data_IF_575336728659
#
_entry.id   IF_575336728659
#
_cell.length_a   1.000
_cell.length_b   1.000
_cell.length_c   1.000
_cell.angle_alpha   90.00
_cell.angle_beta   90.00
_cell.angle_gamma   90.00
#
_symmetry.space_group_name_H-M   'P 1'
#
loop_
_entity.id
_entity.type
_entity.pdbx_description
1 polymer ?
#
# COMPACT_ATOMS: atom_id res chain seq x y z
N UNK A 1 24.71 -13.41 3.80
CA UNK A 1 23.66 -13.31 5.08
C UNK A 1 23.45 -12.05 5.45
N UNK A 2 22.99 -10.37 4.92
CA UNK A 2 22.84 -9.05 4.93
C UNK A 2 21.64 -9.46 6.13
N UNK A 3 21.86 -8.56 7.21
CA UNK A 3 21.20 -8.79 8.62
C UNK A 3 19.88 -7.64 8.14
N UNK A 4 18.63 -8.80 8.02
CA UNK A 4 17.16 -8.05 8.38
C UNK A 4 17.06 -7.20 8.76
N UNK A 5 16.94 -5.57 8.58
CA UNK A 5 17.11 -4.11 9.62
C UNK A 5 15.80 -4.03 10.45
N UNK A 6 15.79 -3.55 11.99
CA UNK A 6 15.03 -3.59 12.62
C UNK A 6 13.56 -3.64 12.03
N UNK A 7 12.94 -4.76 11.93
CA UNK A 7 11.14 -5.17 11.13
C UNK A 7 10.45 -4.42 11.97
N UNK A 8 9.26 -3.74 11.51
CA UNK A 8 8.34 -2.65 11.49
C UNK A 8 7.38 -4.16 12.74
N UNK A 9 7.44 -3.70 13.99
CA UNK A 9 6.32 -3.91 14.66
C UNK A 9 5.11 -3.76 14.41
N UNK A 10 4.00 -4.33 15.11
CA UNK A 10 2.78 -4.14 14.89
C UNK A 10 2.21 -2.91 14.78
N UNK A 11 3.29 -2.00 15.74
CA UNK A 11 2.87 -0.73 15.92
C UNK A 11 3.54 0.33 15.30
N UNK A 12 4.47 0.12 15.00
CA UNK A 12 5.24 1.08 13.83
C UNK A 12 4.61 1.02 12.46
N UNK A 13 5.19 1.96 11.45
CA UNK A 13 4.58 2.58 10.25
C UNK A 13 5.55 1.69 9.51
N UNK A 14 5.30 0.82 8.09
CA UNK A 14 5.95 0.37 7.24
C UNK A 14 6.96 1.65 6.98
N UNK A 15 6.25 2.36 6.49
CA UNK A 15 6.96 3.98 5.87
C UNK A 15 6.34 4.61 5.56
N UNK A 16 6.86 5.72 4.76
CA UNK A 16 6.23 7.39 5.14
C UNK A 16 6.10 7.31 3.26
N UNK A 17 4.98 8.11 3.16
CA UNK A 17 5.36 9.34 1.64
C UNK A 17 5.34 10.54 1.88
N UNK A 18 6.19 10.97 0.99
CA UNK A 18 6.59 12.56 1.25
C UNK A 18 6.30 13.00 -0.42
N UNK A 19 6.50 14.61 -0.22
CA UNK A 19 6.17 15.26 -1.54
C UNK A 19 7.02 16.62 -1.12
N UNK A 20 6.82 17.87 -1.84
CA UNK A 20 7.14 18.53 -1.54
C UNK A 20 7.34 19.47 -0.48
N UNK A 21 5.82 18.80 0.26
CA UNK A 21 5.21 19.52 1.49
C UNK A 21 6.06 18.78 2.64
N UNK A 22 6.66 18.10 2.62
CA UNK A 22 8.11 17.72 3.82
C UNK A 22 9.49 18.32 2.96
N UNK A 23 10.27 18.63 3.35
CA UNK A 23 11.49 19.14 3.01
C UNK A 23 12.30 17.78 2.75
N UNK A 24 13.24 17.69 2.06
CA UNK A 24 14.11 16.71 2.20
C UNK A 24 15.11 16.11 3.45
N UNK A 25 14.91 15.21 4.18
CA UNK A 25 15.31 15.04 5.42
C UNK A 25 17.25 14.29 5.15
N UNK A 26 17.56 14.63 6.35
CA UNK A 26 19.02 14.10 6.58
C UNK A 26 18.91 12.06 7.04
N UNK A 27 19.96 12.02 6.17
CA UNK A 27 20.43 10.78 6.38
C UNK A 27 19.94 10.14 7.68
N UNK A 28 20.59 10.76 8.79
CA UNK A 28 20.17 10.47 10.47
C UNK A 28 19.10 10.40 10.78
N UNK A 29 18.34 11.29 10.56
CA UNK A 29 16.82 11.57 10.36
C UNK A 29 16.09 10.31 10.03
N UNK A 30 16.37 9.93 8.50
CA UNK A 30 15.69 8.71 8.35
C UNK A 30 16.11 7.19 8.62
N UNK A 31 17.47 7.36 9.37
CA UNK A 31 17.63 6.33 9.94
C UNK A 31 16.85 6.17 11.65
N UNK A 32 17.05 7.30 12.01
CA UNK A 32 16.30 7.19 13.21
C UNK A 32 14.89 6.72 13.36
N UNK A 33 14.19 6.76 12.09
CA UNK A 33 12.78 6.27 12.04
C UNK A 33 12.50 4.28 11.63
N UNK A 34 11.49 4.22 12.79
CA UNK A 34 11.41 2.13 12.51
C UNK A 34 10.40 2.17 11.12
N UNK A 35 11.07 2.40 9.74
CA UNK A 35 10.37 2.42 8.75
C UNK A 35 11.65 1.08 7.46
N UNK A 36 11.06 0.59 7.09
CA UNK A 36 11.47 -0.28 5.93
C UNK A 36 12.10 0.34 4.30
N UNK A 37 11.65 1.57 4.17
CA UNK A 37 11.84 1.82 2.99
C UNK A 37 10.76 3.77 3.23
N UNK A 38 10.76 4.27 2.13
CA UNK A 38 10.33 5.79 1.82
C UNK A 38 9.90 5.69 0.61
N UNK A 39 8.41 6.30 0.36
CA UNK A 39 7.92 6.69 -1.26
C UNK A 39 7.87 7.81 -1.34
N UNK A 40 7.81 9.00 -2.65
CA UNK A 40 8.73 10.11 -2.62
C UNK A 40 7.72 10.34 -3.97
N UNK A 41 7.18 11.23 -3.92
CA UNK A 41 6.31 12.15 -5.36
C UNK A 41 7.51 12.50 -6.26
N UNK A 42 7.01 11.25 -7.44
CA UNK A 42 7.80 11.59 -8.66
C UNK A 42 7.67 13.00 -9.27
N UNK A 43 6.51 13.49 -9.25
CA UNK A 43 5.70 14.67 -9.94
C UNK A 43 4.29 14.21 -10.11
N UNK A 44 3.55 15.08 -11.10
CA UNK A 44 2.45 14.55 -11.19
C UNK A 44 2.14 15.28 -12.69
N UNK A 45 0.67 15.29 -13.29
CA UNK A 45 0.02 15.86 -14.76
C UNK A 45 -1.12 16.43 -13.89
N UNK A 46 -1.56 16.90 -13.02
CA UNK A 46 -2.40 17.84 -12.08
C UNK A 46 -2.36 18.95 -12.35
N UNK A 47 -1.13 19.63 -13.03
CA UNK A 47 -1.23 20.98 -13.35
C UNK A 47 0.28 21.40 -13.67
N UNK A 48 -0.04 20.86 -15.41
CA UNK A 48 0.91 20.97 -16.25
C UNK A 48 1.57 19.16 -15.51
N UNK A 49 2.46 18.71 -17.01
CA UNK A 49 3.20 17.56 -16.63
C UNK A 49 4.30 17.95 -15.41
N UNK A 50 5.19 17.95 -14.55
CA UNK A 50 5.89 18.03 -13.99
C UNK A 50 6.87 17.48 -13.00
N UNK A 51 8.10 17.85 -12.71
CA UNK A 51 8.70 16.78 -11.69
C UNK A 51 8.48 17.37 -10.74
N UNK A 52 8.36 16.88 -9.48
CA UNK A 52 8.61 17.47 -7.78
C UNK A 52 9.98 17.88 -7.65
N UNK A 53 9.84 18.94 -7.48
CA UNK A 53 11.29 20.25 -6.81
C UNK A 53 12.13 19.99 -5.73
N UNK A 54 11.27 18.62 -4.50
CA UNK A 54 12.13 18.04 -3.54
C UNK A 54 12.50 16.63 -4.10
N UNK A 55 11.99 15.91 -4.61
CA UNK A 55 12.04 14.79 -5.77
C UNK A 55 13.71 14.07 -5.50
N UNK A 56 14.23 14.67 -6.04
CA UNK A 56 15.84 14.48 -6.74
C UNK A 56 16.83 14.42 -4.87
N UNK A 57 16.20 15.33 -4.95
CA UNK A 57 17.22 15.45 -3.18
C UNK A 57 16.56 14.42 -1.51
N UNK A 58 15.36 14.36 -1.86
CA UNK A 58 14.53 13.05 -0.87
C UNK A 58 14.71 11.64 -0.92
N UNK A 59 15.38 11.38 -2.98
CA UNK A 59 15.85 9.93 -3.10
C UNK A 59 17.53 9.64 -2.14
N UNK A 60 18.00 10.83 -2.63
CA UNK A 60 19.49 11.06 -2.46
C UNK A 60 19.24 10.78 -0.86
N UNK A 61 18.97 11.42 -0.13
CA UNK A 61 18.70 11.56 1.13
C UNK A 61 17.91 10.00 1.58
N UNK A 62 17.44 8.90 1.55
CA UNK A 62 16.88 7.93 1.19
C UNK A 62 17.66 6.92 0.96
N UNK A 63 18.93 6.72 -0.41
CA UNK A 63 19.75 6.00 -0.66
C UNK A 63 20.99 5.94 0.10
N UNK A 64 21.14 7.42 1.28
CA UNK A 64 22.01 7.43 1.88
C UNK A 64 22.09 7.39 2.99
N UNK A 65 21.07 6.75 3.47
CA UNK A 65 19.99 6.37 4.92
C UNK A 65 20.26 4.89 4.87
N UNK A 66 20.04 4.06 3.11
CA UNK A 66 20.05 2.92 3.05
C UNK A 66 18.62 2.34 3.00
N UNK A 67 18.04 3.28 2.63
CA UNK A 67 16.28 3.11 2.18
C UNK A 67 15.99 2.65 1.04
N UNK A 68 15.53 1.72 0.66
CA UNK A 68 14.80 2.02 -0.63
C UNK A 68 13.76 2.95 -0.80
N UNK A 69 13.71 3.75 -2.43
CA UNK A 69 12.84 5.01 -2.35
C UNK A 69 11.73 4.45 -3.40
N UNK A 70 10.50 4.29 -2.98
CA UNK A 70 9.72 4.21 -4.39
C UNK A 70 8.97 5.21 -4.60
N UNK A 71 8.48 5.10 -5.93
CA UNK A 71 8.20 6.52 -6.66
C UNK A 71 6.39 6.54 -6.76
N UNK A 72 5.94 7.66 -6.39
CA UNK A 72 4.60 7.76 -7.06
C UNK A 72 4.11 9.03 -7.83
N UNK A 73 3.57 8.95 -8.75
CA UNK A 73 2.94 10.01 -9.47
C UNK A 73 1.50 10.32 -9.60
N UNK A 74 1.15 11.09 -9.21
CA UNK A 74 0.10 12.41 -8.93
C UNK A 74 -0.53 11.95 -10.33
N UNK A 75 -1.78 11.56 -10.63
CA UNK A 75 -2.62 11.57 -11.88
C UNK A 75 -3.33 13.06 -11.56
N UNK A 76 -3.16 13.17 -13.16
CA UNK A 76 -4.30 14.36 -13.08
C UNK A 76 -4.31 14.52 -14.98
N UNK A 77 -5.56 15.08 -14.83
CA UNK A 77 -6.18 16.14 -16.43
C UNK A 77 -5.20 17.52 -16.77
N UNK A 78 -4.22 17.17 -17.34
CA UNK A 78 -3.13 18.13 -18.05
C UNK A 78 -3.48 18.02 -19.51
N UNK A 79 -5.01 17.99 -19.87
CA UNK A 79 -5.42 18.04 -21.27
C UNK A 79 -5.24 15.89 -21.61
N UNK A 80 -5.19 15.25 -20.33
CA UNK A 80 -5.67 13.99 -20.09
C UNK A 80 -4.78 13.14 -21.00
N UNK A 81 -3.52 13.49 -21.37
CA UNK A 81 -2.61 12.72 -22.69
C UNK A 81 -1.53 11.91 -21.76
N UNK A 82 -2.48 10.33 -21.20
CA UNK A 82 -1.80 9.71 -20.46
C UNK A 82 -0.09 9.09 -21.28
N UNK A 83 0.17 8.79 -22.73
CA UNK A 83 1.34 8.98 -23.12
C UNK A 83 2.32 10.07 -22.85
N UNK A 84 1.57 11.08 -23.01
CA UNK A 84 2.79 12.22 -22.63
C UNK A 84 3.17 12.33 -20.77
N UNK A 85 2.18 11.85 -20.31
CA UNK A 85 3.13 11.81 -18.72
C UNK A 85 3.74 10.54 -18.30
N UNK A 86 3.28 9.34 -18.83
CA UNK A 86 4.63 8.07 -19.42
C UNK A 86 5.76 8.57 -19.80
N UNK A 87 5.96 9.26 -20.90
CA UNK A 87 7.19 9.90 -21.31
C UNK A 87 8.09 11.06 -20.44
N UNK A 88 7.37 11.50 -19.70
CA UNK A 88 7.87 12.47 -19.07
C UNK A 88 8.33 11.22 -17.54
N UNK A 89 7.31 10.64 -17.23
CA UNK A 89 7.71 9.59 -16.22
C UNK A 89 9.48 8.82 -16.64
N UNK A 90 8.74 7.95 -17.78
CA UNK A 90 10.14 7.96 -18.24
C UNK A 90 11.41 8.55 -18.86
N UNK A 91 11.52 9.77 -18.64
CA UNK A 91 12.57 10.64 -18.55
C UNK A 91 13.00 10.83 -17.51
N UNK A 92 12.43 10.94 -16.33
CA UNK A 92 12.40 11.37 -15.09
C UNK A 92 13.43 10.31 -14.68
N UNK A 93 12.79 8.85 -14.52
CA UNK A 93 13.03 7.90 -13.92
C UNK A 93 14.90 7.16 -14.81
N UNK A 94 14.75 8.05 -15.94
CA UNK A 94 16.37 7.74 -16.58
C UNK A 94 17.94 8.23 -15.78
N UNK A 95 17.05 9.33 -15.38
CA UNK A 95 18.01 10.54 -14.07
C UNK A 95 18.19 9.62 -12.92
N UNK A 96 17.21 9.41 -12.37
CA UNK A 96 16.59 8.86 -11.10
C UNK A 96 16.24 7.30 -11.35
N UNK A 97 17.23 6.27 -11.30
CA UNK A 97 16.39 5.36 -11.59
C UNK A 97 15.69 4.58 -10.56
N UNK A 98 14.63 3.89 -10.41
CA UNK A 98 14.04 2.59 -9.31
C UNK A 98 14.57 1.81 -9.38
N UNK A 99 15.79 1.50 -8.62
CA UNK A 99 16.67 -0.20 -7.81
C UNK A 99 16.36 -0.65 -7.84
N UNK A 100 17.10 -2.12 -7.96
CA UNK A 100 16.12 -3.34 -7.55
C UNK A 100 15.35 -3.73 -6.68
N UNK A 101 14.00 -4.10 -6.32
CA UNK A 101 12.84 -3.97 -5.56
C UNK A 101 12.10 -2.93 -5.28
N UNK A 102 12.35 -1.40 -6.07
CA UNK A 102 11.61 -0.20 -5.95
C UNK A 102 10.52 -0.34 -6.60
N UNK A 103 9.11 0.44 -6.07
CA UNK A 103 8.04 -0.18 -6.62
C UNK A 103 7.56 1.30 -7.24
N UNK A 104 6.32 1.34 -8.53
CA UNK A 104 6.19 2.50 -9.00
C UNK A 104 4.31 2.39 -8.70
N UNK A 105 4.10 3.65 -7.99
CA UNK A 105 2.89 3.65 -7.54
C UNK A 105 1.93 4.93 -8.76
N UNK A 106 0.69 4.52 -8.76
CA UNK A 106 -0.20 5.38 -9.76
C UNK A 106 -0.91 6.06 -8.41
N UNK A 107 -0.84 7.07 -8.14
CA UNK A 107 -1.56 7.99 -7.44
C UNK A 107 -2.74 8.46 -7.88
N UNK A 108 -4.22 7.81 -7.38
CA UNK A 108 -5.29 7.90 -8.45
C UNK A 108 -6.34 8.57 -7.09
N UNK A 109 -6.88 10.06 -7.10
CA UNK A 109 -7.07 10.68 -6.13
C UNK A 109 -7.85 12.25 -6.97
N UNK A 110 -8.66 12.73 -6.64
CA UNK A 110 -8.92 13.84 -6.77
C UNK A 110 -8.92 15.15 -6.71
N UNK A 111 -8.41 16.42 -7.51
CA UNK A 111 -7.82 17.16 -6.90
C UNK A 111 -8.44 18.64 -7.48
N UNK A 112 -9.39 19.36 -6.68
CA UNK A 112 -9.81 20.38 -6.93
C UNK A 112 -11.20 19.50 -7.73
N UNK A 113 -11.10 20.42 -9.05
CA UNK A 113 -11.77 19.94 -10.16
C UNK A 113 -11.17 18.68 -11.10
N UNK A 114 -10.43 18.88 -10.45
CA UNK A 114 -9.39 17.05 -11.50
C UNK A 114 -9.95 16.01 -11.19
N UNK A 115 -10.77 15.13 -11.69
CA UNK A 115 -11.12 13.93 -11.33
C UNK A 115 -9.90 12.91 -11.20
N UNK A 116 -9.83 11.88 -10.28
CA UNK A 116 -9.33 10.74 -10.88
C UNK A 116 -9.21 9.79 -11.58
N UNK A 117 -8.01 9.31 -12.13
CA UNK A 117 -8.17 8.38 -13.33
C UNK A 117 -9.21 7.57 -12.78
N UNK A 118 -9.76 7.12 -14.08
CA UNK A 118 -10.78 5.46 -14.15
C UNK A 118 -9.78 4.83 -14.45
N UNK A 119 -10.40 2.97 -13.90
CA UNK A 119 -9.78 1.77 -14.11
C UNK A 119 -9.10 2.12 -15.76
N UNK A 120 -9.57 2.47 -16.54
CA UNK A 120 -9.28 1.90 -17.91
C UNK A 120 -8.01 3.08 -18.24
N UNK A 121 -7.75 4.30 -17.85
CA UNK A 121 -6.65 4.99 -17.41
C UNK A 121 -5.82 4.63 -17.09
N UNK A 122 -5.75 4.02 -15.85
CA UNK A 122 -4.97 3.19 -14.65
C UNK A 122 -4.12 1.96 -15.67
N UNK A 123 -5.48 1.63 -16.26
CA UNK A 123 -4.96 0.21 -16.87
C UNK A 123 -3.95 0.46 -18.56
N UNK A 124 -4.05 1.74 -19.05
CA UNK A 124 -3.52 2.33 -20.09
C UNK A 124 -2.26 2.89 -19.89
N UNK A 125 -1.88 3.42 -18.69
CA UNK A 125 -0.61 3.65 -17.71
C UNK A 125 0.07 2.80 -17.55
N UNK A 126 -0.84 1.76 -16.84
CA UNK A 126 0.38 0.72 -16.24
C UNK A 126 1.20 -0.08 -17.31
N UNK A 127 0.35 -0.50 -18.15
CA UNK A 127 0.44 -0.80 -19.27
C UNK A 127 1.73 -0.37 -20.38
N UNK A 128 1.40 1.31 -20.62
CA UNK A 128 2.83 1.68 -21.37
C UNK A 128 4.05 1.95 -20.41
N UNK A 129 4.25 2.59 -19.25
CA UNK A 129 5.18 1.94 -18.47
C UNK A 129 5.32 0.79 -18.39
N UNK A 130 5.27 -0.10 -18.27
CA UNK A 130 5.66 -1.13 -18.56
C UNK A 130 6.50 -1.36 -20.31
N UNK A 131 5.75 -1.27 -21.18
CA UNK A 131 6.40 -1.46 -22.20
C UNK A 131 7.89 -0.39 -22.59
N UNK A 132 7.55 0.64 -21.49
CA UNK A 132 9.32 1.33 -21.50
C UNK A 132 9.89 1.26 -20.38
N UNK A 133 10.18 -0.10 -19.48
CA UNK A 133 10.80 -0.87 -18.80
C UNK A 133 10.69 -0.69 -17.39
N UNK A 134 8.83 -0.57 -17.00
CA UNK A 134 8.66 -0.69 -15.40
C UNK A 134 7.41 -1.77 -15.52
N UNK A 135 7.80 -3.09 -14.58
CA UNK A 135 7.21 -4.51 -15.16
C UNK A 135 6.02 -4.25 -14.44
N UNK A 136 4.94 -4.48 -14.81
CA UNK A 136 3.61 -4.34 -13.87
C UNK A 136 4.01 -4.96 -12.39
N UNK A 137 5.01 -6.40 -12.00
CA UNK A 137 4.82 -6.83 -10.78
C UNK A 137 5.77 -5.69 -9.84
N UNK A 138 5.86 -4.81 -10.39
CA UNK A 138 6.50 -3.46 -9.68
C UNK A 138 6.02 -2.22 -9.66
N UNK A 139 4.91 -2.08 -10.44
CA UNK A 139 3.80 -1.57 -9.79
C UNK A 139 2.82 -1.64 -8.98
N UNK A 140 1.80 -0.44 -8.86
CA UNK A 140 1.31 -0.40 -7.94
C UNK A 140 -0.09 1.01 -8.29
N UNK A 141 -1.40 0.80 -7.70
CA UNK A 141 -2.09 1.70 -7.48
C UNK A 141 -2.58 2.27 -6.19
N UNK A 142 -2.30 3.69 -5.48
CA UNK A 142 -2.66 4.12 -4.74
C UNK A 142 -4.14 4.49 -5.13
N UNK A 143 -5.19 4.45 -4.13
CA UNK A 143 -6.38 5.07 -4.13
C UNK A 143 -7.01 5.60 -2.35
N UNK A 144 -8.22 6.26 -2.13
CA UNK A 144 -8.77 6.53 -1.23
C UNK A 144 -9.76 4.40 -1.14
N UNK A 145 -9.85 4.58 0.33
CA UNK A 145 -10.93 3.43 0.71
C UNK A 145 -12.09 3.29 -0.32
N UNK A 146 -12.70 4.91 -0.44
CA UNK A 146 -14.11 5.50 -1.16
C UNK A 146 -14.17 4.98 -3.02
N UNK A 147 -12.80 5.72 -3.48
CA UNK A 147 -12.32 5.32 -4.54
C UNK A 147 -12.50 3.80 -5.31
N UNK A 148 -11.69 2.96 -4.21
CA UNK A 148 -11.62 1.54 -4.72
C UNK A 148 -13.19 0.63 -4.50
N UNK A 149 -14.02 1.53 -4.05
CA UNK A 149 -15.24 0.53 -3.85
C UNK A 149 -16.39 1.28 -4.85
N UNK A 150 -16.12 2.11 -5.23
CA UNK A 150 -16.73 3.31 -6.14
C UNK A 150 -17.42 3.03 -7.11
N UNK A 151 -16.47 2.07 -7.97
CA UNK A 151 -16.84 1.66 -9.47
C UNK A 151 -16.03 0.47 -9.76
N UNK A 152 -16.16 -0.74 -11.26
CA UNK A 152 -15.72 -1.61 -11.13
C UNK A 152 -13.94 -1.71 -11.28
N UNK A 153 -13.00 -1.93 -10.73
CA UNK A 153 -11.56 -2.02 -10.49
C UNK A 153 -10.95 -3.48 -11.07
N UNK A 154 -11.80 -4.31 -11.13
CA UNK A 154 -11.57 -6.01 -11.86
C UNK A 154 -10.30 -5.48 -12.79
N UNK A 155 -10.58 -4.55 -14.22
CA UNK A 155 -9.41 -4.75 -15.29
C UNK A 155 -8.29 -4.37 -14.19
N UNK A 156 -8.01 -3.73 -13.17
CA UNK A 156 -6.93 -3.22 -12.62
C UNK A 156 -6.28 -4.28 -12.09
N UNK A 157 -7.06 -4.91 -11.11
CA UNK A 157 -7.11 -6.48 -10.23
C UNK A 157 -6.01 -7.30 -11.16
N UNK A 158 -6.66 -7.32 -12.15
CA UNK A 158 -6.66 -8.83 -13.43
C UNK A 158 -5.28 -8.07 -13.71
N UNK A 159 -4.46 -6.76 -14.05
CA UNK A 159 -3.63 -6.57 -13.72
C UNK A 159 -2.31 -7.27 -13.39
N UNK A 160 -2.43 -7.28 -12.22
CA UNK A 160 -1.86 -7.55 -11.28
C UNK A 160 -0.91 -6.57 -10.16
N UNK A 161 -1.35 -5.40 -10.30
CA UNK A 161 -0.80 -4.10 -9.66
C UNK A 161 -1.52 -4.17 -8.45
N UNK A 162 -0.37 -4.25 -7.40
CA UNK A 162 -0.35 -4.07 -6.24
C UNK A 162 -1.49 -3.06 -5.37
N UNK A 163 -2.32 -2.84 -4.57
CA UNK A 163 -2.94 -2.09 -4.15
C UNK A 163 -2.41 -1.13 -2.42
N UNK A 164 -2.60 0.12 -3.16
CA UNK A 164 -2.48 0.69 -1.67
C UNK A 164 -3.43 1.51 -1.20
N UNK A 165 -4.08 1.63 -0.46
CA UNK A 165 -5.40 2.18 0.15
C UNK A 165 -5.27 3.57 0.81
N UNK A 166 -5.51 4.43 0.85
CA UNK A 166 -6.08 5.70 2.20
C UNK A 166 -7.34 5.40 2.71
N UNK A 167 -7.14 5.48 4.27
CA UNK A 167 -8.06 5.19 4.60
C UNK A 167 -8.01 5.74 6.13
N UNK A 168 -8.45 6.61 6.16
CA UNK A 168 -7.74 7.79 8.21
C UNK A 168 -8.86 7.79 9.04
N UNK A 169 -9.65 6.95 8.95
CA UNK A 169 -10.79 7.08 10.07
C UNK A 169 -10.39 8.35 10.78
N UNK A 170 -10.62 8.97 12.10
CA UNK A 170 -10.66 9.94 12.69
C UNK A 170 -9.54 10.77 12.37
N UNK A 171 -8.10 10.21 11.56
CA UNK A 171 -6.98 11.26 11.16
C UNK A 171 -6.19 11.58 12.10
N UNK A 172 -6.15 11.05 13.77
CA UNK A 172 -5.48 11.35 14.71
C UNK A 172 -4.09 10.86 14.94
N UNK A 173 -2.95 10.19 14.11
CA UNK A 173 -2.07 9.74 13.67
C UNK A 173 -2.26 8.13 14.43
N UNK A 174 -3.25 7.76 14.87
CA UNK A 174 -3.41 6.34 15.16
C UNK A 174 -4.05 5.44 13.93
N UNK A 175 -4.42 4.05 14.34
CA UNK A 175 -4.92 3.01 13.44
C UNK A 175 -6.19 3.03 13.81
N UNK A 176 -6.68 3.05 12.56
CA UNK A 176 -8.54 2.47 12.91
C UNK A 176 -8.43 1.03 12.03
N UNK A 177 -9.48 0.20 11.82
CA UNK A 177 -10.07 -0.81 11.02
C UNK A 177 -9.39 -0.85 9.78
N UNK A 178 -8.54 -1.62 9.33
CA UNK A 178 -8.41 -2.17 8.25
C UNK A 178 -9.65 -1.58 6.98
N UNK A 179 -9.24 -1.29 6.03
CA UNK A 179 -10.22 -0.52 5.17
C UNK A 179 -10.52 -1.78 4.06
N UNK A 180 -11.75 -1.99 3.98
CA UNK A 180 -12.19 -2.56 2.82
C UNK A 180 -11.97 -2.04 1.75
N UNK A 181 -11.66 -2.71 0.80
CA UNK A 181 -11.11 -2.30 -0.58
C UNK A 181 -11.57 -2.78 -2.07
N UNK A 182 -12.86 -2.61 -1.64
CA UNK A 182 -13.87 -3.27 -3.01
C UNK A 182 -13.35 -4.65 -3.86
N UNK A 183 -13.28 -4.58 -4.79
CA UNK A 183 -12.41 -5.41 -5.96
C UNK A 183 -11.12 -6.38 -5.51
N UNK A 184 -10.68 -5.36 -4.68
CA UNK A 184 -8.97 -6.50 -4.39
C UNK A 184 -9.81 -7.43 -2.97
N UNK A 185 -8.98 -8.31 -2.87
CA UNK A 185 -9.41 -9.22 -1.45
C UNK A 185 -9.00 -8.56 -0.19
N UNK A 186 -7.76 -7.74 0.00
CA UNK A 186 -7.43 -7.11 0.75
C UNK A 186 -6.82 -6.12 0.12
N UNK A 187 -6.10 -4.35 0.92
CA UNK A 187 -4.83 -4.09 0.21
C UNK A 187 -3.55 -4.82 0.13
N UNK A 188 -2.80 -3.87 -0.23
CA UNK A 188 -1.47 -4.82 0.25
C UNK A 188 -0.49 -3.39 1.13
N UNK A 189 -0.67 -2.13 1.33
CA UNK A 189 -0.58 -1.15 1.82
C UNK A 189 -1.54 -0.15 1.86
N UNK A 190 -1.48 0.16 3.54
CA UNK A 190 -2.58 1.04 4.08
C UNK A 190 -1.91 2.51 4.66
N UNK A 191 -2.07 3.34 4.05
CA UNK A 191 -2.12 4.66 4.34
C UNK A 191 -3.25 4.94 5.22
N UNK A 192 -2.84 4.95 6.71
CA UNK A 192 -3.63 5.13 8.06
C UNK A 192 -3.91 6.79 8.63
N UNK A 193 -3.05 7.58 8.37
CA UNK A 193 -3.59 8.67 8.85
C UNK A 193 -2.07 10.04 8.12
N UNK A 194 -2.84 10.85 7.56
CA UNK A 194 -1.58 12.20 6.79
C UNK A 194 -1.27 13.18 8.21
N UNK A 195 -1.33 12.84 9.37
CA UNK A 195 -1.23 13.89 10.65
C UNK A 195 -0.05 12.63 11.41
N UNK A 196 0.57 12.14 11.30
CA UNK A 196 1.59 11.60 11.65
C UNK A 196 2.81 11.90 12.61
N UNK A 197 3.30 11.66 13.36
CA UNK A 197 4.48 12.05 14.09
C UNK A 197 5.74 11.42 13.92
N UNK A 198 6.76 11.98 13.25
CA UNK A 198 8.06 11.05 13.81
C UNK A 198 8.97 12.06 14.11
N UNK A 199 10.27 11.27 15.29
CA UNK A 199 10.90 11.55 15.42
C UNK A 199 11.84 12.46 14.56
N UNK A 200 12.41 13.63 15.05
CA UNK A 200 12.92 14.52 14.27
C UNK A 200 12.43 16.06 13.26
N UNK A 201 11.31 15.34 13.28
CA UNK A 201 10.21 16.07 12.27
C UNK A 201 9.32 17.02 12.87
N UNK A 202 8.97 17.95 12.90
CA UNK A 202 7.88 18.57 13.48
C UNK A 202 6.90 19.30 12.56
N UNK A 203 6.34 18.49 11.99
CA UNK A 203 5.44 18.55 10.89
C UNK A 203 4.30 16.88 10.45
N UNK A 204 3.52 17.39 9.73
CA UNK A 204 2.63 16.06 9.53
C UNK A 204 3.00 15.30 8.39
N UNK A 205 3.34 13.78 8.68
CA UNK A 205 3.56 12.81 7.85
C UNK A 205 2.66 11.66 7.46
N UNK A 206 2.49 11.55 6.44
CA UNK A 206 1.64 10.59 5.81
C UNK A 206 2.27 8.97 6.05
N UNK A 207 1.54 8.33 7.01
CA UNK A 207 2.26 6.88 7.86
C UNK A 207 1.40 5.98 7.36
N UNK A 208 2.03 4.55 6.67
CA UNK A 208 1.56 3.35 6.29
C UNK A 208 2.15 2.33 6.77
N UNK A 209 1.33 1.22 6.54
CA UNK A 209 2.00 0.17 7.53
C UNK A 209 1.29 -1.16 5.72
N UNK A 210 2.20 -1.91 5.83
CA UNK A 210 1.70 -3.65 4.86
C UNK A 210 0.17 -3.72 6.16
N UNK A 211 -0.52 -3.74 5.16
CA UNK A 211 -1.75 -4.38 6.17
C UNK A 211 -1.06 -5.95 6.57
N UNK A 212 -1.70 -6.38 7.66
CA UNK A 212 -1.35 -7.60 7.93
C UNK A 212 -2.25 -8.52 6.79
N UNK A 213 -1.99 -9.67 6.69
CA UNK A 213 -2.50 -10.87 5.43
C UNK A 213 -4.34 -10.56 5.68
N UNK A 214 -3.95 -10.62 7.21
CA UNK A 214 -5.66 -10.36 8.23
C UNK A 214 -5.43 -9.69 9.14
N UNK A 215 -6.62 -8.53 9.12
CA UNK A 215 -7.05 -8.34 11.00
C UNK A 215 -7.98 -9.15 11.60
N UNK A 216 -8.12 -8.80 12.81
CA UNK A 216 -9.15 -9.49 13.83
C UNK A 216 -10.27 -9.79 12.93
N UNK A 217 -10.94 -8.38 12.59
CA UNK A 217 -11.85 -8.49 12.10
C UNK A 217 -12.08 -9.50 10.74
N UNK A 218 -11.63 -9.27 9.87
CA UNK A 218 -11.17 -9.88 8.47
C UNK A 218 -11.52 -11.29 8.82
N UNK A 219 -10.38 -11.82 9.96
CA UNK A 219 -10.80 -13.29 10.52
C UNK A 219 -12.10 -13.73 10.79
N UNK A 220 -12.48 -12.44 11.47
CA UNK A 220 -13.71 -12.54 12.36
C UNK A 220 -15.03 -12.96 11.78
N UNK A 221 -15.01 -11.99 10.12
CA UNK A 221 -15.83 -12.42 9.38
C UNK A 221 -15.73 -13.38 8.50
N UNK A 222 -14.21 -13.68 7.81
CA UNK A 222 -14.45 -14.77 7.59
C UNK A 222 -14.66 -16.04 8.01
N UNK A 223 -14.50 -16.21 9.04
CA UNK A 223 -14.94 -17.37 10.24
C UNK A 223 -16.23 -17.56 10.21
N UNK A 224 -17.03 -16.67 10.02
CA UNK A 224 -18.77 -16.84 10.24
C UNK A 224 -18.98 -16.91 8.57
N UNK A 225 -18.35 -16.34 7.86
CA UNK A 225 -18.80 -17.02 6.68
C UNK A 225 -18.44 -18.39 6.36
N UNK A 226 -17.15 -18.62 6.22
CA UNK A 226 -16.87 -20.02 6.06
C UNK A 226 -17.37 -21.37 7.62
N UNK A 227 -17.69 -21.02 8.48
CA UNK A 227 -17.96 -22.15 9.18
C UNK A 227 -19.81 -21.42 9.71
N UNK A 228 -20.60 -20.51 9.21
CA UNK A 228 -22.07 -20.12 9.51
C UNK A 228 -22.23 -19.96 11.09
N UNK A 229 -20.96 -19.35 11.66
CA UNK A 229 -20.95 -19.33 13.32
C UNK A 229 -21.32 -17.66 13.23
N UNK A 230 -21.74 -17.34 14.62
CA UNK A 230 -21.83 -15.54 14.61
C UNK A 230 -20.92 -15.01 15.85
N UNK A 231 -19.86 -14.87 15.86
CA UNK A 231 -18.94 -14.55 15.94
C UNK A 231 -19.03 -12.84 15.81
N UNK A 232 -18.82 -12.32 17.01
CA UNK A 232 -18.99 -10.85 16.87
C UNK A 232 -17.63 -10.48 16.31
N UNK A 233 -18.22 -8.91 15.49
CA UNK A 233 -17.18 -8.92 14.82
C UNK A 233 -16.33 -7.21 15.27
N UNK A 234 -15.40 -7.62 16.39
CA UNK A 234 -15.07 -6.23 16.76
C UNK A 234 -13.69 -6.12 16.71
N UNK A 235 -13.08 -7.04 16.35
CA UNK A 235 -11.80 -6.80 16.17
C UNK A 235 -10.96 -7.45 17.51
N UNK A 236 -11.00 -7.74 18.42
CA UNK A 236 -10.57 -8.09 19.64
C UNK A 236 -9.79 -9.55 19.03
N UNK A 237 -8.85 -10.18 19.29
CA UNK A 237 -8.55 -11.45 19.48
C UNK A 237 -7.96 -11.90 19.94
N UNK A 238 -9.78 -11.77 21.48
CA UNK A 238 -9.91 -12.05 22.66
C UNK A 238 -10.35 -13.78 22.73
N UNK A 239 -10.78 -14.37 23.73
CA UNK A 239 -10.99 -15.64 24.16
C UNK A 239 -12.49 -16.05 22.79
N UNK A 240 -13.26 -15.46 22.56
CA UNK A 240 -14.29 -15.92 21.15
C UNK A 240 -13.28 -16.20 19.94
N UNK A 241 -12.21 -14.94 19.86
CA UNK A 241 -12.10 -15.07 18.45
C UNK A 241 -10.85 -16.49 18.62
N UNK A 242 -10.28 -16.88 19.78
CA UNK A 242 -9.45 -17.96 19.98
C UNK A 242 -9.87 -18.91 19.66
N UNK A 243 -11.38 -19.08 20.32
CA UNK A 243 -11.72 -20.50 20.49
C UNK A 243 -12.60 -20.60 18.78
N UNK A 244 -13.07 -19.31 18.19
CA UNK A 244 -13.38 -20.28 16.87
C UNK A 244 -12.46 -20.24 15.91
N UNK A 245 -11.16 -20.19 15.74
CA UNK A 245 -10.54 -20.07 15.30
C UNK A 245 -9.79 -21.79 15.59
N UNK A 246 -10.45 -22.20 16.78
CA UNK A 246 -9.61 -23.43 16.59
C UNK A 246 -10.76 -24.44 16.25
N UNK A 247 -12.17 -23.93 16.06
CA UNK A 247 -13.26 -24.60 15.42
C UNK A 247 -12.72 -24.71 13.98
N UNK A 248 -12.29 -23.82 13.89
CA UNK A 248 -12.15 -23.65 12.12
C UNK A 248 -10.84 -24.84 12.30
N UNK A 249 -9.70 -24.66 12.72
CA UNK A 249 -8.49 -25.18 12.73
C UNK A 249 -9.26 -26.56 12.49
N UNK A 250 -9.64 -27.36 13.66
CA UNK A 250 -10.35 -28.70 13.55
C UNK A 250 -11.39 -29.23 12.88
N UNK A 251 -12.38 -28.45 12.21
CA UNK A 251 -12.97 -28.55 11.06
C UNK A 251 -11.75 -28.82 9.69
N UNK A 252 -10.87 -28.07 9.32
CA UNK A 252 -9.73 -27.97 8.31
C UNK A 252 -8.47 -29.08 8.39
N UNK A 253 -8.26 -29.77 9.64
CA UNK A 253 -7.29 -30.60 10.04
C UNK A 253 -6.10 -29.57 10.33
N UNK A 254 -5.93 -28.58 10.74
CA UNK A 254 -5.03 -27.63 11.16
C UNK A 254 -4.41 -27.96 12.92
N UNK A 255 -3.51 -27.67 12.68
CA UNK A 255 -2.86 -27.53 13.87
C UNK A 255 -3.92 -26.46 15.19
N UNK A 256 -4.42 -27.18 16.36
CA UNK A 256 -5.34 -26.70 17.22
C UNK A 256 -5.06 -25.69 18.16
N UNK A 257 -4.44 -24.43 18.17
CA UNK A 257 -3.89 -23.94 19.01
C UNK A 257 -4.66 -22.49 18.99
N UNK A 258 -5.84 -22.27 18.63
CA UNK A 258 -6.38 -20.63 18.11
C UNK A 258 -5.99 -19.58 18.11
N UNK A 259 -4.46 -20.23 17.51
CA UNK A 259 -3.84 -18.96 16.79
C UNK A 259 -3.75 -18.88 15.02
N UNK A 260 -4.55 -18.08 14.65
CA UNK A 260 -4.74 -18.06 12.92
C UNK A 260 -3.58 -17.84 12.33
N UNK A 261 -2.58 -18.48 12.72
CA UNK A 261 -1.17 -18.24 12.13
C UNK A 261 -0.89 -18.80 10.65
N UNK A 262 -0.01 -17.95 9.44
CA UNK A 262 -0.03 -18.53 8.30
C UNK A 262 -0.47 -19.66 7.25
N UNK A 263 -0.50 -20.63 8.26
CA UNK A 263 -1.21 -21.72 7.76
C UNK A 263 -2.79 -21.57 7.30
N UNK A 264 -3.43 -21.74 8.89
CA UNK A 264 -4.35 -20.93 9.02
C UNK A 264 -5.43 -20.08 7.96
N UNK A 265 -4.52 -18.90 7.92
CA UNK A 265 -4.68 -17.83 6.78
C UNK A 265 -4.85 -18.11 5.74
N UNK A 266 -4.17 -19.22 5.22
CA UNK A 266 -3.96 -19.37 3.90
C UNK A 266 -5.04 -20.29 3.56
N UNK A 267 -5.43 -21.67 4.12
CA UNK A 267 -6.77 -22.20 3.86
C UNK A 267 -7.82 -21.38 4.34
N UNK A 268 -8.13 -20.50 5.10
CA UNK A 268 -9.53 -20.17 5.03
C UNK A 268 -9.15 -18.86 3.74
N UNK A 269 -8.46 -18.43 3.02
CA UNK A 269 -8.56 -17.62 2.19
C UNK A 269 -8.53 -18.70 0.79
N UNK A 270 -8.20 -19.29 0.52
CA UNK A 270 -8.64 -20.33 -0.22
C UNK A 270 -10.11 -21.52 -0.36
N UNK A 271 -10.61 -21.01 1.41
CA UNK A 271 -12.24 -21.42 1.09
C UNK A 271 -12.88 -20.50 0.47
N UNK A 272 -12.60 -18.89 0.92
CA UNK A 272 -13.50 -18.26 0.58
C UNK A 272 -13.30 -17.70 -0.98
N UNK A 273 -12.84 -18.98 -2.22
CA UNK A 273 -12.39 -18.55 -3.11
C UNK A 273 -11.21 -18.16 -4.07
N UNK A 274 -10.43 -17.66 -2.91
CA UNK A 274 -8.95 -17.69 -3.40
C UNK A 274 -8.94 -16.11 -4.65
N UNK A 275 -8.03 -15.20 -3.93
CA UNK A 275 -6.67 -14.75 -4.44
C UNK A 275 -6.12 -15.08 -3.64
N UNK A 276 -4.61 -15.36 -4.03
CA UNK A 276 -3.26 -15.59 -2.86
C UNK A 276 -2.54 -14.08 -2.30
N UNK A 277 -2.49 -13.95 -1.30
CA UNK A 277 -1.87 -13.43 -0.77
C UNK A 277 -0.47 -14.20 -0.07
N UNK A 278 0.52 -13.60 -0.56
CA UNK A 278 2.19 -13.73 -0.59
C UNK A 278 2.55 -15.31 -2.01
N UNK A 279 2.85 -14.44 -2.74
CA UNK A 279 4.24 -14.55 -3.54
C UNK A 279 5.09 -14.22 -2.65
N UNK A 280 6.05 -14.97 -1.98
CA UNK A 280 7.27 -14.41 -1.30
C UNK A 280 7.93 -14.48 -2.28
N UNK A 281 8.79 -13.75 -2.15
CA UNK A 281 10.36 -13.37 -3.03
C UNK A 281 10.99 -14.79 -2.78
N UNK A 282 11.50 -15.06 -4.39
CA UNK A 282 13.00 -15.89 -5.06
C UNK A 282 12.99 -14.60 -5.71
#
# INVERSE_FOLDING_TARGET
MTPEGPGSTPENPAFVDISHWQPAFTADVLRSWPIGRIVVKLGGGNNGIYESDTHRAQVAAAYAAGLPADRYWFNGDDGGNIPMQVSAIRSYLTVTPLATGERFWWDVEDEGSTPHWTPAEVVQAAQLLAAVGVPLKRQGVYLSAAVSRAVDWSPVVTLGLAVWVADYGINDGTRSSVPLVGHWPTADLWQYTSVGRMPGYDGDLDLNVRTPLWTVHALQQSLNQVLGEHLVVDGDKGADTARVVKIYQSKFGLEVDGDPGTKTLTDLTQRLGGIPIYKGAV
#
